data_IF_999234225033
#
_entry.id   IF_999234225033
#
_cell.length_a   1.000
_cell.length_b   1.000
_cell.length_c   1.000
_cell.angle_alpha   90.00
_cell.angle_beta   90.00
_cell.angle_gamma   90.00
#
_symmetry.space_group_name_H-M   'P 1'
#
loop_
_entity.id
_entity.type
_entity.pdbx_description
1 polymer ?
#
# COMPACT_ATOMS: atom_id res chain seq x y z
N UNK A 1 -9.39 -25.05 -28.60
CA UNK A 1 -9.70 -23.73 -28.30
C UNK A 1 -8.65 -23.11 -27.87
N UNK A 2 -7.26 -23.52 -26.98
CA UNK A 2 -5.97 -23.07 -26.79
C UNK A 2 -5.02 -22.81 -28.29
N UNK A 3 -5.70 -23.75 -28.98
CA UNK A 3 -4.65 -23.68 -30.10
C UNK A 3 -5.24 -23.60 -31.48
N UNK A 4 -6.60 -22.93 -31.89
CA UNK A 4 -7.25 -22.58 -32.31
C UNK A 4 -7.59 -20.80 -32.39
N UNK A 5 -7.00 -20.40 -31.35
CA UNK A 5 -6.56 -19.23 -31.48
C UNK A 5 -4.92 -18.39 -31.45
N UNK A 6 -4.25 -19.34 -31.83
CA UNK A 6 -2.51 -19.46 -32.10
C UNK A 6 -2.78 -19.75 -33.74
N UNK A 7 -3.79 -20.21 -34.23
CA UNK A 7 -3.88 -20.40 -36.08
C UNK A 7 -4.43 -18.85 -36.47
N UNK A 8 -5.42 -18.21 -35.83
CA UNK A 8 -5.99 -17.02 -36.52
C UNK A 8 -4.37 -15.83 -36.51
N UNK A 9 -3.13 -15.70 -35.38
CA UNK A 9 -2.35 -15.08 -35.66
C UNK A 9 -1.73 -14.84 -36.74
N UNK A 10 -1.37 -16.35 -37.48
CA UNK A 10 -0.24 -16.61 -38.18
C UNK A 10 -0.56 -16.30 -40.17
N UNK A 11 -1.99 -16.10 -40.09
CA UNK A 11 -2.37 -15.74 -41.36
C UNK A 11 -3.50 -14.21 -41.69
N UNK A 12 -2.46 -13.12 -41.72
CA UNK A 12 -3.30 -12.11 -42.75
C UNK A 12 -1.98 -10.79 -42.67
N UNK A 13 -1.50 -10.80 -43.72
CA UNK A 13 -0.94 -9.98 -44.24
C UNK A 13 -2.27 -9.05 -44.82
N UNK A 14 -3.29 -8.37 -44.01
CA UNK A 14 -4.31 -7.47 -44.52
C UNK A 14 -4.12 -6.04 -43.74
N UNK A 15 -3.71 -5.73 -45.17
CA UNK A 15 -3.87 -4.20 -45.26
C UNK A 15 -4.12 -3.45 -44.04
N UNK A 16 -3.17 -2.22 -43.67
CA UNK A 16 -3.49 -1.10 -42.93
C UNK A 16 -4.55 -0.37 -43.10
N UNK A 17 -5.25 -0.36 -44.11
CA UNK A 17 -5.91 0.59 -44.44
C UNK A 17 -7.42 0.71 -43.78
N UNK A 18 -8.19 -0.23 -43.02
CA UNK A 18 -9.34 -0.73 -42.50
C UNK A 18 -9.47 -0.71 -41.45
N UNK A 19 -8.95 -0.14 -39.99
CA UNK A 19 -9.26 -0.35 -38.91
C UNK A 19 -9.69 1.03 -38.19
N UNK A 20 -10.34 1.48 -39.35
CA UNK A 20 -11.63 3.00 -39.07
C UNK A 20 -12.91 2.08 -37.92
N UNK A 21 -12.50 2.53 -36.95
CA UNK A 21 -13.38 2.30 -35.58
C UNK A 21 -13.40 1.30 -34.87
N UNK A 22 -13.02 1.22 -33.70
CA UNK A 22 -13.44 0.83 -32.31
C UNK A 22 -12.93 1.93 -31.31
N UNK A 23 -12.93 2.54 -30.21
CA UNK A 23 -12.22 3.02 -29.66
C UNK A 23 -12.13 1.95 -28.49
N UNK A 24 -11.97 0.84 -28.39
CA UNK A 24 -11.93 0.38 -27.39
C UNK A 24 -10.74 0.70 -26.30
N UNK A 25 -11.48 0.88 -24.83
CA UNK A 25 -11.15 1.26 -23.66
C UNK A 25 -10.01 1.09 -23.96
N UNK A 26 -8.36 1.21 -23.78
CA UNK A 26 -6.99 0.80 -23.75
C UNK A 26 -6.78 1.67 -22.18
N UNK A 27 -7.30 0.66 -21.14
CA UNK A 27 -6.35 1.73 -20.01
C UNK A 27 -5.25 2.00 -20.36
N UNK A 28 -4.32 2.81 -20.37
CA UNK A 28 -3.14 3.63 -19.85
C UNK A 28 -2.38 3.59 -18.27
N UNK A 29 -1.71 2.26 -18.46
CA UNK A 29 -1.21 1.77 -17.37
C UNK A 29 -0.27 3.29 -17.17
N UNK A 30 -0.17 4.15 -16.74
CA UNK A 30 0.65 4.95 -16.31
C UNK A 30 1.80 4.72 -15.81
N UNK A 31 1.46 3.56 -14.63
CA UNK A 31 2.58 3.26 -14.07
C UNK A 31 2.54 2.18 -13.32
N UNK A 32 3.59 1.01 -12.97
CA UNK A 32 3.45 -0.31 -12.16
C UNK A 32 4.73 -0.31 -11.54
N UNK A 33 4.18 -1.11 -10.32
CA UNK A 33 5.60 -1.94 -9.28
C UNK A 33 5.49 -2.73 -9.36
N UNK A 34 6.78 -3.79 -9.33
CA UNK A 34 7.36 -5.07 -9.04
C UNK A 34 7.63 -4.76 -7.29
N UNK A 35 6.84 -5.81 -6.26
CA UNK A 35 7.06 -6.39 -4.93
C UNK A 35 7.71 -7.43 -5.08
N UNK A 36 8.56 -8.12 -4.22
CA UNK A 36 9.18 -9.51 -4.38
C UNK A 36 8.47 -9.89 -3.05
N UNK A 37 8.25 -11.41 -3.07
CA UNK A 37 7.55 -11.66 -2.26
C UNK A 37 8.38 -12.49 -1.72
N UNK A 38 8.86 -12.46 -0.44
CA UNK A 38 9.36 -13.53 0.47
C UNK A 38 8.77 -14.96 0.94
N UNK A 39 8.87 -15.71 0.13
CA UNK A 39 8.70 -17.26 0.78
C UNK A 39 7.21 -17.65 0.37
N UNK A 40 6.87 -19.01 -0.19
CA UNK A 40 5.57 -19.97 -0.24
C UNK A 40 4.72 -20.09 1.07
N UNK A 41 3.89 -19.56 1.34
CA UNK A 41 2.80 -20.10 1.75
C UNK A 41 1.24 -18.97 2.26
N UNK A 42 1.92 -17.87 2.43
CA UNK A 42 1.45 -16.44 3.07
C UNK A 42 0.88 -15.28 2.09
N UNK A 43 -0.62 -15.26 2.18
CA UNK A 43 -1.36 -13.81 1.59
C UNK A 43 -0.87 -12.73 1.24
N UNK A 44 -0.62 -12.87 -0.36
CA UNK A 44 0.39 -12.21 -1.41
C UNK A 44 0.38 -10.79 -1.29
N UNK A 45 -0.32 -10.38 -0.21
CA UNK A 45 -0.93 -8.91 -0.71
C UNK A 45 -0.19 -7.85 0.23
N UNK A 46 0.26 -8.11 1.15
CA UNK A 46 0.95 -7.11 2.17
C UNK A 46 2.20 -7.46 2.92
N UNK A 47 3.09 -6.00 3.62
CA UNK A 47 3.15 -5.50 2.84
C UNK A 47 3.82 -5.28 1.96
N UNK A 48 3.47 -4.35 0.63
CA UNK A 48 4.37 -4.72 -0.70
C UNK A 48 5.41 -3.33 -0.64
N UNK A 49 6.76 -3.68 -1.52
CA UNK A 49 7.30 -2.11 -1.63
C UNK A 49 7.35 -1.57 -2.79
N UNK A 50 7.33 -0.38 -3.33
CA UNK A 50 7.19 0.40 -4.12
C UNK A 50 8.60 0.28 -5.26
N UNK A 51 8.85 -0.39 -6.17
CA UNK A 51 9.78 -0.49 -6.83
C UNK A 51 10.65 1.04 -7.41
N UNK A 52 9.70 1.61 -7.34
CA UNK A 52 10.27 3.41 -7.00
C UNK A 52 9.98 3.71 -5.47
N UNK A 53 11.21 3.93 -4.88
CA UNK A 53 11.01 4.53 -3.73
C UNK A 53 10.49 5.70 -3.36
N UNK A 54 9.88 6.12 -2.01
CA UNK A 54 8.97 7.65 -2.01
C UNK A 54 9.98 8.91 -2.48
N UNK A 55 10.24 10.02 -2.61
CA UNK A 55 11.39 10.90 -2.83
C UNK A 55 12.19 11.36 -1.81
N UNK A 56 10.67 11.79 -0.45
CA UNK A 56 11.45 11.63 0.64
C UNK A 56 12.05 10.42 1.33
N UNK A 57 13.34 10.46 1.55
CA UNK A 57 14.13 9.35 2.03
C UNK A 57 14.02 8.78 3.54
N UNK A 58 13.41 9.86 4.62
CA UNK A 58 12.80 9.64 5.64
C UNK A 58 11.57 8.59 5.43
N UNK A 59 11.16 9.13 4.46
CA UNK A 59 9.39 8.15 4.49
C UNK A 59 10.00 7.11 4.08
N UNK A 60 11.09 6.91 3.25
CA UNK A 60 11.27 5.38 2.50
C UNK A 60 11.95 4.61 3.04
N UNK A 61 12.74 5.59 4.26
CA UNK A 61 13.88 4.39 4.81
C UNK A 61 12.63 3.78 6.23
N UNK A 62 11.87 4.99 6.69
CA UNK A 62 10.90 4.50 7.70
C UNK A 62 9.54 3.51 7.21
N UNK A 63 9.01 3.60 5.76
CA UNK A 63 8.54 2.24 5.36
C UNK A 63 9.08 1.13 5.12
N UNK A 64 10.33 1.20 5.04
CA UNK A 64 11.59 0.30 4.58
C UNK A 64 11.80 -1.00 6.17
N UNK A 65 11.92 0.01 7.03
CA UNK A 65 11.95 -0.12 8.13
C UNK A 65 10.91 -0.82 8.98
N UNK A 66 9.47 -0.62 8.38
CA UNK A 66 8.52 -1.36 8.80
C UNK A 66 7.84 -2.72 7.64
N UNK A 67 8.53 -2.56 7.23
CA UNK A 67 7.99 -3.85 5.59
C UNK A 67 9.35 -5.14 6.66
N UNK A 68 10.71 -4.78 6.62
CA UNK A 68 11.73 -5.66 7.70
C UNK A 68 10.75 -5.95 9.05
N UNK A 69 10.51 -4.66 9.67
CA UNK A 69 9.73 -5.57 11.11
C UNK A 69 8.49 -6.39 10.86
N UNK A 70 7.54 -6.06 10.10
CA UNK A 70 6.46 -7.05 9.44
C UNK A 70 7.18 -8.55 9.13
N UNK A 71 8.24 -8.29 8.37
CA UNK A 71 9.16 -9.73 7.82
C UNK A 71 8.96 -10.80 9.08
N UNK A 72 9.60 -9.88 9.99
CA UNK A 72 10.36 -10.43 11.19
C UNK A 72 9.25 -10.78 12.16
N UNK A 73 8.08 -10.16 12.25
CA UNK A 73 6.79 -10.79 13.11
C UNK A 73 6.50 -12.01 12.63
N UNK A 74 6.50 -12.12 11.36
CA UNK A 74 5.83 -13.66 10.47
C UNK A 74 6.46 -14.53 11.36
N UNK A 75 7.36 -14.48 11.79
CA UNK A 75 8.00 -16.05 12.36
C UNK A 75 8.05 -16.00 13.50
N UNK A 76 7.24 -14.78 14.33
CA UNK A 76 7.46 -15.10 15.75
C UNK A 76 5.65 -15.90 15.85
N UNK A 77 5.83 -17.11 17.21
CA UNK A 77 4.78 -17.33 17.73
C UNK A 77 3.31 -16.36 18.34
N UNK A 78 2.34 -16.23 17.88
CA UNK A 78 1.35 -14.93 18.08
C UNK A 78 1.02 -16.14 19.74
N UNK A 79 0.45 -15.38 20.76
CA UNK A 79 0.73 -13.58 21.08
C UNK A 79 1.71 -13.17 20.84
N UNK A 80 2.23 -11.99 20.20
CA UNK A 80 3.30 -12.06 20.59
C UNK A 80 3.40 -10.61 21.84
N UNK A 81 4.86 -10.39 22.06
CA UNK A 81 4.99 -9.76 22.93
C UNK A 81 4.94 -8.24 22.81
N UNK A 82 4.07 -7.77 24.20
CA UNK A 82 3.55 -6.40 23.73
C UNK A 82 4.46 -5.32 23.03
N UNK A 83 5.31 -4.91 23.03
CA UNK A 83 6.20 -3.75 22.72
C UNK A 83 6.38 -4.37 20.78
N UNK A 84 6.19 -5.32 20.42
CA UNK A 84 6.65 -6.04 19.31
C UNK A 84 5.77 -5.69 18.16
N UNK A 85 4.34 -6.03 17.85
CA UNK A 85 3.61 -5.88 17.31
C UNK A 85 3.24 -4.10 17.51
N UNK A 86 3.37 -3.75 18.76
CA UNK A 86 2.81 -2.13 18.92
C UNK A 86 3.46 -1.59 18.06
N UNK A 87 4.76 -1.68 17.75
CA UNK A 87 5.27 -0.46 17.12
C UNK A 87 5.14 -1.11 15.23
N UNK A 88 4.04 -1.39 15.15
CA UNK A 88 3.43 -1.56 14.15
C UNK A 88 2.84 -0.38 13.62
N UNK A 89 1.85 0.01 14.57
CA UNK A 89 0.59 1.34 15.28
C UNK A 89 1.50 2.41 15.41
N UNK A 90 2.62 2.67 16.47
CA UNK A 90 3.74 3.72 16.56
C UNK A 90 4.02 3.98 14.78
N UNK A 91 4.16 3.45 14.03
CA UNK A 91 5.34 3.64 12.49
C UNK A 91 4.18 3.79 11.46
N UNK A 92 3.17 3.32 11.93
CA UNK A 92 1.96 3.72 10.46
C UNK A 92 1.17 4.58 10.91
N UNK A 93 0.94 5.26 12.44
CA UNK A 93 0.36 6.97 12.46
C UNK A 93 1.72 7.70 12.43
N UNK A 94 2.71 7.36 12.63
CA UNK A 94 3.75 8.39 12.61
C UNK A 94 4.13 8.91 10.73
N UNK A 95 4.09 7.43 9.92
CA UNK A 95 4.14 7.60 8.43
C UNK A 95 3.50 8.05 7.83
N UNK A 96 1.83 7.89 8.51
CA UNK A 96 0.55 9.00 7.66
C UNK A 96 0.61 10.44 8.29
N UNK A 97 1.21 10.53 9.34
CA UNK A 97 1.66 12.07 9.87
C UNK A 97 3.00 12.44 8.88
N UNK A 98 3.73 12.05 8.50
CA UNK A 98 4.93 11.85 7.60
C UNK A 98 4.30 12.34 6.38
N UNK A 99 3.65 11.83 5.37
CA UNK A 99 2.81 11.53 4.25
C UNK A 99 1.99 12.87 4.22
N UNK A 100 1.60 13.87 4.85
CA UNK A 100 0.75 15.12 4.97
C UNK A 100 0.73 15.60 6.34
N UNK A 101 2.42 16.63 6.31
CA UNK A 101 2.39 17.52 7.38
C UNK A 101 1.71 18.41 7.35
N UNK A 102 1.46 18.93 6.06
CA UNK A 102 0.34 20.11 6.48
C UNK A 102 -0.77 20.32 6.72
N UNK A 103 -1.26 18.94 7.42
CA UNK A 103 -2.55 18.80 7.81
C UNK A 103 -2.39 19.12 9.40
N UNK A 104 -1.54 19.19 9.76
CA UNK A 104 -0.68 19.49 11.55
C UNK A 104 -1.29 18.67 12.35
N UNK A 105 -2.28 17.53 12.17
CA UNK A 105 -2.20 16.48 13.15
C UNK A 105 -2.29 15.39 12.31
N UNK A 106 -2.06 14.51 13.28
CA UNK A 106 -2.42 12.47 12.82
C UNK A 106 -3.76 12.57 12.35
N UNK A 107 -4.51 12.97 12.72
CA UNK A 107 -6.38 12.54 12.44
C UNK A 107 -6.44 13.64 11.30
N UNK A 108 -5.82 14.59 11.08
CA UNK A 108 -6.50 15.39 9.97
C UNK A 108 -5.40 14.94 8.85
N UNK A 109 -4.15 14.47 8.91
CA UNK A 109 -3.92 13.48 7.65
C UNK A 109 -3.94 11.88 7.61
N UNK A 110 -4.21 11.40 8.23
CA UNK A 110 -5.35 10.17 8.02
C UNK A 110 -6.99 10.27 7.79
N UNK A 111 -7.43 11.22 7.72
CA UNK A 111 -8.39 11.25 6.92
C UNK A 111 -8.20 11.95 5.17
N UNK A 112 -7.02 13.39 5.14
CA UNK A 112 -6.88 13.34 4.01
C UNK A 112 -6.76 12.03 3.33
N UNK A 113 -5.44 11.17 3.70
CA UNK A 113 -5.06 9.77 2.99
C UNK A 113 -6.10 9.39 2.71
N UNK A 114 -7.31 9.23 3.87
CA UNK A 114 -8.18 7.96 3.10
C UNK A 114 -9.27 8.61 2.24
N UNK A 115 -9.40 10.13 2.31
CA UNK A 115 -10.03 10.57 1.18
C UNK A 115 -9.55 11.00 -0.20
N UNK A 116 -8.32 10.67 -0.39
CA UNK A 116 -7.09 10.44 -1.95
C UNK A 116 -7.73 9.07 -2.22
N UNK A 117 -7.46 8.38 -1.00
CA UNK A 117 -7.38 6.69 -1.31
C UNK A 117 -9.05 5.94 -2.19
N UNK A 118 -9.90 6.88 -1.63
CA UNK A 118 -11.13 6.15 -2.11
C UNK A 118 -11.37 6.10 -3.43
N UNK A 119 -10.64 6.54 -4.00
CA UNK A 119 -10.74 6.58 -5.77
C UNK A 119 -9.91 5.78 -6.17
N UNK A 120 -9.47 4.84 -5.50
CA UNK A 120 -8.50 4.09 -6.25
C UNK A 120 -8.43 2.50 -5.46
N UNK A 121 -9.07 2.44 -4.61
CA UNK A 121 -9.25 1.01 -3.31
C UNK A 121 -11.28 0.80 -3.71
N UNK A 122 -11.92 -0.33 -3.77
CA UNK A 122 -12.92 -0.73 -4.39
C UNK A 122 -13.83 -0.43 -2.42
N UNK A 123 -14.76 -0.08 -2.45
CA UNK A 123 -15.32 0.71 -1.41
C UNK A 123 -15.93 -0.32 -0.37
N UNK A 124 -15.49 -1.72 -0.54
CA UNK A 124 -15.28 -2.59 0.48
C UNK A 124 -14.44 -2.55 1.48
N UNK A 125 -12.90 -2.62 0.54
CA UNK A 125 -11.54 -2.21 1.39
C UNK A 125 -11.67 -0.66 1.82
N UNK A 126 -12.20 0.52 1.49
CA UNK A 126 -12.02 1.96 1.79
C UNK A 126 -13.04 1.57 3.02
N UNK A 127 -14.21 0.65 3.18
CA UNK A 127 -14.87 1.05 4.39
C UNK A 127 -14.49 -0.53 5.79
N UNK A 128 -12.97 -0.78 5.46
CA UNK A 128 -12.31 -1.76 6.27
C UNK A 128 -11.54 -0.41 6.69
N UNK A 129 -10.32 0.25 5.88
CA UNK A 129 -9.52 0.96 6.21
C UNK A 129 -10.28 2.35 6.75
N UNK A 130 -11.32 2.48 6.40
CA UNK A 130 -11.86 3.63 7.60
C UNK A 130 -12.45 3.79 9.06
N UNK A 131 -12.93 2.70 8.87
CA UNK A 131 -13.37 1.81 10.33
C UNK A 131 -12.22 1.37 11.11
N UNK A 132 -10.67 1.22 10.60
CA UNK A 132 -9.49 1.03 11.76
C UNK A 132 -8.95 2.22 11.80
N UNK A 133 -9.04 3.13 10.88
CA UNK A 133 -7.72 4.35 10.75
C UNK A 133 -8.77 5.32 11.36
N UNK A 134 -10.23 5.75 11.29
CA UNK A 134 -10.36 6.60 11.54
C UNK A 134 -11.44 6.60 12.47
N UNK A 135 -12.23 5.63 12.81
CA UNK A 135 -13.42 5.07 13.69
C UNK A 135 -12.98 3.82 14.77
N UNK A 136 -11.55 3.46 14.70
CA UNK A 136 -10.54 2.57 15.44
C UNK A 136 -10.01 3.12 16.51
N UNK A 137 -10.03 4.28 16.44
CA UNK A 137 -9.13 5.26 17.64
C UNK A 137 -7.49 4.84 17.62
N UNK A 138 -6.94 4.68 16.11
CA UNK A 138 -5.85 3.92 16.00
C UNK A 138 -4.66 5.13 16.90
N UNK A 139 -4.80 6.64 16.82
CA UNK A 139 -4.67 7.40 17.60
C UNK A 139 -4.28 7.22 18.66
N UNK A 140 -5.59 7.15 19.57
CA UNK A 140 -5.57 6.43 21.09
C UNK A 140 -4.90 5.81 21.03
N UNK A 141 -5.02 4.49 20.78
CA UNK A 141 -3.72 3.57 20.73
C UNK A 141 -2.22 3.73 20.84
N UNK A 142 -2.51 4.59 19.58
CA UNK A 142 -0.53 4.82 19.72
C UNK A 142 -0.20 5.48 20.64
N UNK A 143 -1.00 6.53 20.82
CA UNK A 143 -0.63 7.58 22.46
C UNK A 143 -0.62 6.94 23.50
N UNK A 144 -1.80 5.97 24.24
CA UNK A 144 -1.54 5.07 25.13
C UNK A 144 -0.30 4.19 25.54
N UNK A 145 0.17 3.68 24.45
CA UNK A 145 1.49 2.85 24.34
C UNK A 145 2.96 4.04 24.57
N UNK A 146 2.49 5.27 24.10
CA UNK A 146 3.56 5.93 24.43
C UNK A 146 3.90 7.12 25.42
N UNK A 147 2.09 7.27 25.99
CA UNK A 147 2.24 8.22 27.00
C UNK A 147 1.38 7.22 27.95
N UNK A 148 2.15 6.49 28.81
CA UNK A 148 2.04 5.39 29.79
C UNK A 148 0.63 6.00 30.54
N UNK A 149 0.87 7.29 31.14
CA UNK A 149 -0.40 7.91 31.53
C UNK A 149 -1.15 8.94 30.96
N UNK A 150 -2.62 8.69 31.19
CA UNK A 150 -3.70 9.48 30.39
C UNK A 150 -3.36 10.54 30.51
N UNK A 151 -3.59 11.34 28.98
CA UNK A 151 -3.77 12.49 28.83
C UNK A 151 -4.33 13.57 29.83
N UNK A 152 -4.22 14.55 29.59
CA UNK A 152 -5.46 15.84 30.85
C UNK A 152 -6.65 15.78 29.63
N UNK A 153 -6.86 15.38 28.47
CA UNK A 153 -7.81 15.24 27.41
C UNK A 153 -8.49 13.73 27.22
N UNK A 154 -8.50 12.99 28.01
CA UNK A 154 -9.39 12.08 28.90
C UNK A 154 -9.04 10.83 27.59
N UNK A 155 -7.71 10.64 27.07
CA UNK A 155 -6.83 9.89 26.31
C UNK A 155 -7.22 8.35 27.11
N UNK A 156 -7.04 7.35 25.81
CA UNK A 156 -7.32 5.74 26.32
C UNK A 156 -6.16 5.38 27.87
N UNK A 157 -6.08 4.61 28.90
CA UNK A 157 -5.44 4.30 29.73
C UNK A 157 -4.04 3.32 28.83
N UNK A 158 -3.12 3.39 29.51
CA UNK A 158 -2.29 2.47 29.09
C UNK A 158 -2.67 0.99 29.29
N UNK A 159 -3.23 0.45 30.60
CA UNK A 159 -3.73 -0.96 31.39
C UNK A 159 -5.24 -1.20 30.16
N UNK A 160 -6.01 -0.04 29.37
CA UNK A 160 -7.10 -1.02 28.54
C UNK A 160 -6.37 -0.94 26.98
N UNK A 161 -5.65 -0.64 27.00
CA UNK A 161 -4.70 -1.09 25.90
C UNK A 161 -3.60 -1.81 26.03
N UNK A 162 -3.11 -2.40 26.65
CA UNK A 162 -2.66 -3.61 26.82
C UNK A 162 -2.80 -4.75 25.80
N UNK A 163 -1.88 -4.90 25.17
CA UNK A 163 -1.90 -5.51 23.80
C UNK A 163 -2.84 -5.23 22.59
N UNK A 164 -2.47 -3.81 21.83
CA UNK A 164 -3.80 -3.55 21.00
C UNK A 164 -2.83 -4.13 19.72
N UNK A 165 -2.31 -4.69 19.85
CA UNK A 165 -1.69 -5.30 18.42
C UNK A 165 -0.51 -7.01 18.64
N UNK A 166 -1.07 -7.66 19.63
CA UNK A 166 -0.79 -8.69 19.91
C UNK A 166 -0.88 -10.19 18.86
N UNK A 167 -1.51 -9.64 17.89
CA UNK A 167 -1.46 -10.48 17.04
C UNK A 167 -1.92 -10.17 15.04
N UNK A 168 -1.59 -10.98 13.89
CA UNK A 168 -2.00 -10.52 12.89
C UNK A 168 -3.43 -9.86 12.70
N UNK A 169 -4.16 -10.31 13.12
CA UNK A 169 -5.46 -9.87 13.04
C UNK A 169 -5.69 -8.40 13.36
N UNK A 170 -4.86 -7.90 14.52
CA UNK A 170 -4.43 -6.19 15.10
C UNK A 170 -4.23 -5.62 14.13
N UNK A 171 -2.96 -6.22 13.52
CA UNK A 171 -1.87 -5.24 13.05
C UNK A 171 -2.11 -4.90 11.53
N UNK A 172 -2.82 -5.86 11.03
CA UNK A 172 -2.95 -6.29 9.38
C UNK A 172 -3.64 -5.00 8.79
N UNK A 173 -5.08 -4.49 9.12
CA UNK A 173 -5.43 -3.18 9.05
C UNK A 173 -4.43 -2.30 8.73
N UNK A 174 -3.18 -2.15 10.00
CA UNK A 174 -2.31 -0.64 9.70
C UNK A 174 -1.14 -0.61 8.75
N UNK A 175 -1.01 -2.61 8.27
CA UNK A 175 -0.58 -2.56 7.13
C UNK A 175 -1.01 -2.37 5.74
N UNK A 176 -2.19 -2.91 5.82
CA UNK A 176 -3.32 -2.85 4.37
C UNK A 176 -3.04 -0.97 4.12
N UNK A 177 -3.45 -0.23 5.20
CA UNK A 177 -3.83 1.33 4.99
C UNK A 177 -2.44 2.03 4.79
N UNK A 178 -1.33 2.14 5.14
CA UNK A 178 -0.08 2.80 5.34
C UNK A 178 0.69 1.84 4.02
N UNK A 179 0.77 0.82 2.93
CA UNK A 179 0.94 0.36 2.38
C UNK A 179 -0.11 1.13 1.09
N UNK A 180 -1.04 1.07 1.32
CA UNK A 180 -1.84 2.45 0.08
C UNK A 180 -1.66 3.29 0.54
N UNK A 181 -1.42 3.82 1.08
CA UNK A 181 -0.94 5.25 1.60
C UNK A 181 0.25 5.52 0.24
N UNK A 182 1.42 4.56 1.07
CA UNK A 182 2.88 4.80 0.27
C UNK A 182 2.77 4.37 -1.46
N UNK A 183 2.02 3.54 -1.60
CA UNK A 183 1.69 3.87 -3.06
C UNK A 183 0.96 4.48 -3.77
N UNK A 184 0.35 5.32 -3.38
CA UNK A 184 -0.85 6.09 -3.94
C UNK A 184 0.41 7.24 -3.65
N UNK A 185 1.12 7.50 -2.83
CA UNK A 185 1.96 8.71 -2.59
C UNK A 185 2.96 8.47 -4.12
N UNK A 186 3.12 7.05 -4.15
CA UNK A 186 4.68 7.23 -5.50
C UNK A 186 3.56 7.40 -6.14
N UNK A 187 2.52 6.83 -6.43
CA UNK A 187 2.28 7.17 -7.58
C UNK A 187 1.45 8.23 -8.14
N UNK A 188 1.44 8.85 -7.35
CA UNK A 188 1.16 10.53 -6.76
C UNK A 188 2.84 11.57 -7.95
N UNK A 189 3.82 10.96 -6.58
CA UNK A 189 5.05 11.26 -7.14
C UNK A 189 5.39 11.09 -8.61
N UNK A 190 5.04 10.27 -9.11
CA UNK A 190 5.25 9.74 -10.65
C UNK A 190 4.65 10.45 -11.49
N UNK A 191 3.39 10.72 -10.89
CA UNK A 191 2.24 11.87 -12.11
C UNK A 191 2.87 13.00 -12.49
N UNK A 192 3.72 13.30 -11.61
CA UNK A 192 4.15 14.96 -11.76
C UNK A 192 5.54 14.82 -12.20
N UNK A 193 6.04 13.54 -12.27
CA UNK A 193 7.44 13.66 -13.07
C UNK A 193 6.85 13.00 -14.87
N UNK A 194 6.37 14.12 -15.23
CA UNK A 194 5.93 13.52 -16.80
C UNK A 194 6.61 13.00 -17.58
N UNK A 195 6.06 11.52 -17.27
CA UNK A 195 6.80 10.73 -17.86
C UNK A 195 6.01 10.53 -19.91
N UNK A 196 6.72 10.36 -20.49
CA UNK A 196 6.82 10.59 -21.92
C UNK A 196 5.85 9.22 -21.77
N UNK A 197 4.57 9.14 -22.41
CA UNK A 197 4.02 7.83 -22.78
C UNK A 197 4.24 7.10 -23.75
N UNK A 198 5.51 6.13 -23.48
CA UNK A 198 6.33 5.42 -24.15
C UNK A 198 5.55 4.36 -25.23
N UNK A 199 4.60 4.14 -26.50
CA UNK A 199 4.52 3.44 -27.02
C UNK A 199 5.06 2.40 -26.97
N UNK A 200 4.29 1.20 -26.60
CA UNK A 200 5.67 0.03 -26.92
C UNK A 200 6.20 -0.59 -25.34
N UNK A 201 6.08 -0.02 -24.48
CA UNK A 201 6.56 -0.55 -23.41
C UNK A 201 6.15 -1.50 -22.68
N UNK A 202 5.24 -2.25 -22.97
CA UNK A 202 4.64 -3.54 -22.52
C UNK A 202 5.65 -4.58 -23.84
N UNK A 203 5.85 -4.44 -25.01
CA UNK A 203 6.66 -5.58 -25.65
C UNK A 203 7.62 -5.22 -25.61
N UNK A 204 8.81 -4.05 -25.46
CA UNK A 204 10.08 -3.58 -25.30
C UNK A 204 10.69 -3.76 -24.06
N UNK A 205 9.96 -3.72 -22.44
CA UNK A 205 10.60 -3.73 -21.85
C UNK A 205 10.20 -4.93 -20.61
N UNK A 206 8.30 -4.66 -20.21
CA UNK A 206 7.55 -5.11 -19.58
C UNK A 206 7.69 -6.42 -19.80
N UNK A 207 7.17 -6.80 -20.68
CA UNK A 207 7.28 -8.73 -21.00
C UNK A 207 8.13 -9.19 -21.01
N UNK A 208 9.58 -8.86 -20.98
CA UNK A 208 10.78 -9.53 -20.66
C UNK A 208 10.97 -8.67 -19.17
N UNK A 209 10.59 -8.32 -18.35
CA UNK A 209 10.71 -8.14 -17.22
C UNK A 209 9.90 -9.18 -16.39
N UNK A 210 8.71 -9.67 -16.83
CA UNK A 210 7.72 -10.59 -16.51
C UNK A 210 8.51 -11.83 -16.82
N UNK A 211 8.66 -12.49 -18.31
CA UNK A 211 9.32 -13.62 -18.42
C UNK A 211 10.29 -14.04 -18.23
N UNK A 212 11.32 -13.13 -17.42
CA UNK A 212 12.40 -13.83 -16.98
C UNK A 212 12.95 -14.32 -15.35
N UNK A 213 11.47 -13.81 -14.64
CA UNK A 213 11.80 -14.39 -12.87
C UNK A 213 10.27 -15.55 -13.34
#
# INVERSE_FOLDING_TARGET
MRSEILAHLDTDEQDVSELGGREEFSPVIVGWTFGMVVQNDIDLNLPAIPATPIKNKHIAAAYEGLVRHVAALRLEAEPWPDLVGTSTLVRGVGLAEALRPEEGSARAAIKALLRESARYVPSPVQTTLANHWDRGDIIGKRNAVVHIMPTSSGGLPFLDVMNPADNWGKIKPTIQGITQFIFQEVARELADEASEVHRGIWDQRLKWDVEVW
#
